data_IF_390857240906
#
_entry.id   IF_390857240906
#
_cell.length_a   1.000
_cell.length_b   1.000
_cell.length_c   1.000
_cell.angle_alpha   90.00
_cell.angle_beta   90.00
_cell.angle_gamma   90.00
#
_symmetry.space_group_name_H-M   'P 1'
#
loop_
_entity.id
_entity.type
_entity.pdbx_description
1 polymer ?
#
# COMPACT_ATOMS: atom_id res chain seq x y z
N UNK A 1 5.98 1.42 -6.86
CA UNK A 1 5.80 2.44 -5.78
C UNK A 1 7.18 3.69 -6.15
N UNK A 2 8.19 3.18 -6.05
CA UNK A 2 9.28 4.27 -6.56
C UNK A 2 8.77 5.92 -7.23
N UNK A 3 8.12 4.95 -8.68
CA UNK A 3 7.91 5.74 -9.54
C UNK A 3 6.71 6.85 -9.44
N UNK A 4 6.02 5.79 -8.49
CA UNK A 4 4.72 7.07 -7.88
C UNK A 4 5.36 7.59 -7.11
N UNK A 5 6.04 7.60 -6.14
CA UNK A 5 6.84 8.78 -5.18
C UNK A 5 6.75 9.86 -6.22
N UNK A 6 7.96 9.64 -7.04
CA UNK A 6 9.08 10.34 -8.31
C UNK A 6 7.70 11.19 -8.63
N UNK A 7 6.53 10.38 -9.12
CA UNK A 7 5.53 11.43 -10.04
C UNK A 7 4.44 12.46 -9.10
N UNK A 8 4.50 12.10 -7.97
CA UNK A 8 3.93 12.98 -6.62
C UNK A 8 4.36 13.94 -6.82
N UNK A 9 5.77 13.58 -6.15
CA UNK A 9 7.06 15.07 -5.64
C UNK A 9 6.78 15.83 -7.17
N UNK A 10 6.97 15.31 -8.42
CA UNK A 10 6.87 16.24 -9.66
C UNK A 10 5.58 16.99 -10.15
N UNK A 11 4.51 16.39 -9.24
CA UNK A 11 3.08 16.80 -9.55
C UNK A 11 2.63 17.92 -8.13
N UNK A 12 3.45 17.52 -7.47
CA UNK A 12 3.73 18.61 -6.35
C UNK A 12 2.92 17.86 -4.82
N UNK A 13 1.95 16.60 -5.46
CA UNK A 13 1.33 15.87 -4.83
C UNK A 13 1.98 15.48 -3.12
N UNK A 14 1.86 15.96 -2.15
CA UNK A 14 2.43 15.56 -0.96
C UNK A 14 1.57 14.25 -0.42
N UNK A 15 1.48 12.64 -0.97
CA UNK A 15 0.94 11.70 -1.13
C UNK A 15 1.84 11.09 -0.33
N UNK A 16 2.28 10.93 1.26
CA UNK A 16 2.73 9.80 1.96
C UNK A 16 1.80 9.77 2.94
N UNK A 17 2.21 8.01 3.28
CA UNK A 17 3.08 7.00 2.92
C UNK A 17 2.53 6.41 1.36
N UNK A 18 2.99 5.88 0.48
CA UNK A 18 2.72 5.24 -0.56
C UNK A 18 2.28 3.60 -0.11
N UNK A 19 1.41 3.29 -0.42
CA UNK A 19 0.75 2.17 -0.10
C UNK A 19 0.79 0.85 -1.63
N UNK A 20 1.41 -0.13 -1.67
CA UNK A 20 1.76 -0.83 -2.70
C UNK A 20 0.83 -2.64 -2.11
N UNK A 21 0.69 -3.25 -3.50
CA UNK A 21 0.14 -4.70 -3.54
C UNK A 21 1.01 -5.08 -4.74
N UNK A 22 1.55 -6.60 -4.75
CA UNK A 22 2.50 -7.62 -4.92
C UNK A 22 1.32 -8.97 -5.30
N UNK A 23 1.06 -9.45 -6.33
CA UNK A 23 0.52 -10.98 -6.17
C UNK A 23 1.16 -11.61 -6.92
N UNK A 24 1.36 -12.93 -6.76
CA UNK A 24 1.08 -14.14 -8.19
C UNK A 24 0.12 -14.64 -8.85
N UNK A 25 -1.15 -13.83 -7.97
CA UNK A 25 -2.09 -14.20 -8.40
C UNK A 25 -2.77 -15.57 -7.44
N UNK A 26 -2.28 -16.02 -6.55
CA UNK A 26 -2.19 -16.89 -5.62
C UNK A 26 -1.60 -16.25 -4.30
N UNK A 27 -0.91 -15.66 -4.12
CA UNK A 27 -0.66 -15.02 -2.54
C UNK A 27 -0.19 -13.45 -2.72
N UNK A 28 -1.05 -13.18 -2.34
CA UNK A 28 -0.52 -11.56 -2.13
C UNK A 28 0.09 -10.78 -1.10
N UNK A 29 0.97 -9.60 -1.60
CA UNK A 29 1.65 -9.36 -0.08
C UNK A 29 1.38 -7.53 -0.36
N UNK A 30 1.60 -6.90 0.95
CA UNK A 30 1.21 -5.55 0.71
C UNK A 30 2.34 -4.63 1.42
N UNK A 31 3.02 -3.85 1.23
CA UNK A 31 4.02 -3.22 1.22
C UNK A 31 3.48 -1.13 1.47
N UNK A 32 4.54 -0.92 2.28
CA UNK A 32 4.63 0.73 2.56
C UNK A 32 5.97 1.25 1.94
N UNK A 33 6.11 2.65 1.68
CA UNK A 33 6.60 3.37 1.24
C UNK A 33 6.83 4.73 1.96
N UNK A 34 7.66 4.73 2.66
CA UNK A 34 7.57 5.69 3.62
C UNK A 34 8.89 7.07 3.30
N UNK A 35 9.36 8.20 2.99
CA UNK A 35 10.45 8.17 1.95
C UNK A 35 11.04 7.60 1.30
N UNK A 36 12.63 6.96 2.07
CA UNK A 36 13.38 5.67 2.06
C UNK A 36 13.35 4.34 2.23
N UNK A 37 12.21 3.93 2.95
CA UNK A 37 12.02 3.00 3.85
C UNK A 37 10.93 2.10 3.25
N UNK A 38 10.85 0.70 2.87
CA UNK A 38 10.09 -0.07 2.51
C UNK A 38 10.29 -0.92 3.72
N UNK A 39 8.24 -1.19 3.89
CA UNK A 39 8.19 -1.81 5.13
C UNK A 39 7.42 -2.93 4.16
N UNK A 40 7.55 -4.47 4.36
CA UNK A 40 6.80 -5.80 3.84
C UNK A 40 5.78 -6.19 4.80
N UNK A 41 5.26 -6.22 4.64
CA UNK A 41 4.18 -7.23 5.66
C UNK A 41 4.34 -8.90 5.16
N UNK A 42 4.42 -9.48 5.81
CA UNK A 42 5.29 -11.27 5.50
C UNK A 42 4.44 -11.86 5.80
N UNK A 43 3.13 -11.87 6.20
CA UNK A 43 1.89 -12.88 6.21
C UNK A 43 1.43 -13.16 4.68
N UNK A 44 1.02 -14.28 4.91
CA UNK A 44 0.47 -14.92 3.46
C UNK A 44 -0.66 -14.70 3.42
N UNK A 45 -1.31 -14.04 2.12
CA UNK A 45 -2.53 -13.94 1.86
C UNK A 45 -3.07 -14.61 0.73
N UNK A 46 -3.73 -15.65 0.55
CA UNK A 46 -4.12 -16.53 -0.57
C UNK A 46 -5.26 -15.75 -1.23
N UNK A 47 -5.21 -15.82 -2.45
CA UNK A 47 -6.42 -15.11 -3.67
C UNK A 47 -8.00 -15.37 -2.91
N UNK A 48 -7.88 -16.57 -2.18
CA UNK A 48 -9.58 -17.41 -2.02
C UNK A 48 -10.37 -16.68 -0.87
N UNK A 49 -9.66 -15.53 -0.12
CA UNK A 49 -9.80 -14.57 0.74
C UNK A 49 -10.25 -13.31 0.53
N UNK A 50 -10.82 -13.47 -0.67
CA UNK A 50 -11.31 -11.79 -1.42
C UNK A 50 -11.21 -10.56 0.38
N UNK A 51 -12.28 -11.13 1.25
CA UNK A 51 -12.82 -10.36 1.56
C UNK A 51 -11.39 -9.59 3.00
N UNK A 52 -10.74 -10.60 3.33
CA UNK A 52 -9.74 -10.23 3.61
C UNK A 52 -8.69 -9.54 3.32
N UNK A 53 -8.20 -9.86 2.23
CA UNK A 53 -7.35 -8.54 0.71
C UNK A 53 -7.96 -7.83 0.74
N UNK A 54 -9.62 -7.39 0.56
CA UNK A 54 -10.17 -5.78 0.32
C UNK A 54 -9.99 -5.24 1.93
N UNK A 55 -10.39 -5.96 2.71
CA UNK A 55 -10.45 -5.25 4.15
C UNK A 55 -8.45 -4.50 4.44
N UNK A 56 -8.01 -5.52 4.05
CA UNK A 56 -6.41 -4.63 4.14
C UNK A 56 -6.54 -3.54 3.41
N UNK A 57 -7.11 -3.52 2.27
CA UNK A 57 -6.44 -2.41 1.51
C UNK A 57 -7.47 -1.24 2.04
N UNK A 58 -8.55 -1.60 2.44
CA UNK A 58 -9.15 -0.88 3.04
C UNK A 58 -8.45 0.10 4.06
N UNK A 59 -8.03 -0.56 5.01
CA UNK A 59 -7.11 -0.34 6.16
C UNK A 59 -6.29 0.70 5.61
N UNK A 60 -5.77 0.42 4.71
CA UNK A 60 -3.96 1.60 3.94
C UNK A 60 -5.07 3.24 3.75
N UNK A 61 -6.15 2.99 3.82
CA UNK A 61 -6.79 4.24 3.23
C UNK A 61 -7.92 5.11 4.26
N UNK A 62 -8.09 4.22 5.47
CA UNK A 62 -8.33 4.78 6.36
C UNK A 62 -7.33 5.89 7.44
N UNK A 63 -5.85 4.64 7.12
CA UNK A 63 -4.97 5.47 8.04
C UNK A 63 -4.52 7.10 7.63
N UNK A 64 -5.56 7.18 6.15
CA UNK A 64 -4.97 8.51 5.24
C UNK A 64 -6.30 9.65 5.65
N UNK A 65 -6.64 9.68 6.65
CA UNK A 65 -7.79 10.45 7.17
C UNK A 65 -7.88 10.55 8.76
N UNK A 66 -8.21 11.81 9.59
CA UNK A 66 -7.66 12.91 9.58
C UNK A 66 -7.34 13.93 11.12
N UNK A 67 -6.36 14.56 10.78
CA UNK A 67 -6.07 15.19 12.02
C UNK A 67 -7.62 16.63 11.94
N UNK A 68 -8.31 16.38 12.61
CA UNK A 68 -9.35 17.38 13.30
C UNK A 68 -8.59 18.46 13.97
#
# INVERSE_FOLDING_TARGET
MIAAQLFNEREGNDIQPIYGVVTTGELWKFLKLEGKLVSIDLSNYPVGNANKILGILLSTIQDTKIDE
#
